data_IF_056313842486
#
_entry.id   IF_056313842486
#
_cell.length_a   1.000
_cell.length_b   1.000
_cell.length_c   1.000
_cell.angle_alpha   90.00
_cell.angle_beta   90.00
_cell.angle_gamma   90.00
#
_symmetry.space_group_name_H-M   'P 1'
#
loop_
_entity.id
_entity.type
_entity.pdbx_description
1 polymer ?
#
# COMPACT_ATOMS: atom_id res chain seq x y z
N UNK A 1 44.87 -25.23 -39.82
CA UNK A 1 44.33 -24.32 -38.46
C UNK A 1 43.30 -24.03 -38.89
N UNK A 2 42.38 -24.31 -39.61
CA UNK A 2 40.91 -23.64 -39.91
C UNK A 2 40.04 -24.10 -38.88
N UNK A 3 40.38 -25.58 -39.12
CA UNK A 3 38.93 -26.44 -38.07
C UNK A 3 39.56 -25.78 -36.64
N UNK A 4 40.85 -25.65 -35.94
CA UNK A 4 40.83 -25.36 -34.25
C UNK A 4 40.32 -23.85 -34.18
N UNK A 5 39.96 -23.28 -35.03
CA UNK A 5 39.68 -22.28 -34.26
C UNK A 5 38.04 -22.29 -34.45
N UNK A 6 37.87 -23.02 -35.66
CA UNK A 6 35.51 -23.07 -35.93
C UNK A 6 35.40 -23.37 -34.72
N UNK A 7 36.28 -24.70 -33.68
CA UNK A 7 36.21 -25.32 -32.77
C UNK A 7 36.20 -24.45 -31.45
N UNK A 8 36.98 -23.82 -31.62
CA UNK A 8 37.32 -22.66 -30.23
C UNK A 8 35.80 -21.66 -30.34
N UNK A 9 35.46 -21.27 -31.50
CA UNK A 9 34.61 -20.46 -31.56
C UNK A 9 33.19 -20.98 -31.60
N UNK A 10 32.87 -22.15 -32.17
CA UNK A 10 31.73 -22.68 -31.50
C UNK A 10 31.72 -23.51 -29.97
N UNK A 11 32.76 -23.39 -29.25
CA UNK A 11 32.24 -23.31 -28.20
C UNK A 11 32.38 -22.07 -27.21
N UNK A 12 33.04 -21.03 -27.52
CA UNK A 12 32.67 -19.48 -27.02
C UNK A 12 31.38 -19.52 -27.14
N UNK A 13 30.70 -19.44 -28.39
CA UNK A 13 29.49 -19.15 -28.75
C UNK A 13 28.45 -19.88 -27.68
N UNK A 14 28.42 -21.55 -27.59
CA UNK A 14 27.45 -22.37 -26.84
C UNK A 14 27.95 -21.39 -25.64
N UNK A 15 28.93 -21.48 -24.87
CA UNK A 15 29.09 -21.30 -23.64
C UNK A 15 28.66 -19.76 -23.13
N UNK A 16 28.65 -18.77 -24.38
CA UNK A 16 28.32 -17.58 -23.90
C UNK A 16 27.15 -17.76 -24.24
N UNK A 17 26.01 -18.19 -24.69
CA UNK A 17 24.39 -18.14 -24.75
C UNK A 17 24.33 -19.36 -23.53
N UNK A 18 25.12 -19.81 -23.26
CA UNK A 18 24.12 -20.78 -21.99
C UNK A 18 24.53 -19.79 -20.57
N UNK A 19 25.59 -19.14 -20.29
CA UNK A 19 26.12 -17.70 -19.64
C UNK A 19 24.60 -17.38 -19.52
N UNK A 20 24.50 -16.72 -20.60
CA UNK A 20 23.48 -15.32 -21.08
C UNK A 20 21.72 -15.71 -20.08
N UNK A 21 21.77 -17.23 -21.08
CA UNK A 21 20.42 -17.47 -20.68
C UNK A 21 20.13 -17.77 -18.82
N UNK A 22 21.39 -18.63 -18.08
CA UNK A 22 21.18 -18.26 -16.93
C UNK A 22 21.37 -17.19 -16.27
N UNK A 23 21.77 -15.85 -16.68
CA UNK A 23 21.35 -14.83 -15.97
C UNK A 23 20.77 -13.81 -16.35
N UNK A 24 19.96 -14.25 -17.48
CA UNK A 24 18.65 -13.39 -17.87
C UNK A 24 17.74 -14.64 -16.89
N UNK A 25 17.42 -15.54 -16.65
CA UNK A 25 17.09 -16.47 -15.65
C UNK A 25 17.28 -15.79 -14.10
N UNK A 26 18.34 -15.57 -13.54
CA UNK A 26 18.39 -14.83 -12.17
C UNK A 26 18.02 -13.52 -12.24
N UNK A 27 18.20 -12.93 -13.17
CA UNK A 27 17.79 -11.54 -12.96
C UNK A 27 16.46 -11.13 -12.69
N UNK A 28 15.74 -12.18 -14.12
CA UNK A 28 14.08 -12.28 -13.74
C UNK A 28 13.76 -12.91 -12.35
N UNK A 29 14.27 -13.48 -11.97
CA UNK A 29 13.76 -14.28 -10.66
C UNK A 29 13.99 -13.61 -9.24
N UNK A 30 15.12 -12.15 -9.58
CA UNK A 30 15.81 -11.50 -8.44
C UNK A 30 14.89 -10.42 -9.18
N UNK A 31 14.30 -9.70 -10.14
CA UNK A 31 13.31 -8.64 -10.02
C UNK A 31 11.68 -9.50 -9.49
N UNK A 32 11.61 -10.43 -10.20
CA UNK A 32 10.23 -10.75 -9.54
C UNK A 32 10.23 -10.79 -8.36
N UNK A 33 11.12 -11.50 -7.75
CA UNK A 33 11.23 -11.45 -6.07
C UNK A 33 11.33 -9.90 -5.19
N UNK A 34 11.69 -9.06 -5.63
CA UNK A 34 12.30 -7.88 -5.10
C UNK A 34 10.65 -6.98 -5.51
N UNK A 35 9.90 -7.09 -7.00
CA UNK A 35 9.28 -6.59 -7.45
C UNK A 35 7.36 -6.99 -6.31
N UNK A 36 7.70 -7.97 -6.02
CA UNK A 36 6.91 -8.91 -5.60
C UNK A 36 6.78 -8.16 -3.94
N UNK A 37 7.97 -8.30 -3.00
CA UNK A 37 8.18 -7.38 -2.03
C UNK A 37 7.88 -6.31 -1.72
N UNK A 38 8.36 -5.54 -2.86
CA UNK A 38 8.00 -4.06 -2.52
C UNK A 38 6.73 -3.69 -3.07
N UNK A 39 5.26 -4.80 -4.06
CA UNK A 39 4.16 -4.69 -4.08
C UNK A 39 3.25 -4.87 -2.91
N UNK A 40 4.13 -5.96 -2.30
CA UNK A 40 3.81 -6.21 -0.86
C UNK A 40 3.54 -5.19 0.40
N UNK A 41 5.00 -4.56 0.72
CA UNK A 41 4.84 -2.95 1.45
C UNK A 41 3.83 -2.25 0.97
N UNK A 42 3.99 -2.40 -0.48
CA UNK A 42 3.25 -1.13 -1.20
C UNK A 42 1.58 -1.07 -0.62
N UNK A 43 1.04 -2.37 -0.77
CA UNK A 43 -0.16 -2.88 -0.49
C UNK A 43 -0.20 -2.98 1.05
N UNK A 44 0.36 -3.32 1.78
CA UNK A 44 -0.08 -2.91 3.30
C UNK A 44 0.23 -1.43 3.84
N UNK A 45 0.85 -0.28 3.00
CA UNK A 45 1.01 1.24 3.33
C UNK A 45 -0.47 1.37 2.77
N UNK A 46 -0.89 0.88 1.70
CA UNK A 46 -2.18 1.57 1.15
C UNK A 46 -3.28 1.65 2.32
N UNK A 47 -3.27 -0.36 2.66
CA UNK A 47 -4.65 -0.70 3.52
C UNK A 47 -4.31 0.06 4.49
N UNK A 48 -3.41 0.01 5.63
CA UNK A 48 -3.40 0.82 6.99
C UNK A 48 -3.34 2.54 6.84
N UNK A 49 -2.97 2.55 5.95
CA UNK A 49 -2.24 4.33 6.22
C UNK A 49 -3.69 5.30 5.16
N UNK A 50 -4.69 4.70 4.31
CA UNK A 50 -5.59 4.92 3.45
C UNK A 50 -6.81 4.48 3.66
N UNK A 51 -6.53 2.73 3.40
CA UNK A 51 -8.15 2.32 3.73
C UNK A 51 -8.83 2.26 4.88
N UNK A 52 -7.93 2.08 5.97
CA UNK A 52 -8.43 1.71 7.48
C UNK A 52 -8.97 3.19 8.16
N UNK A 53 -8.30 4.33 7.57
CA UNK A 53 -9.04 5.80 8.09
C UNK A 53 -10.05 5.99 7.38
N UNK A 54 -9.92 6.19 6.06
CA UNK A 54 -10.97 5.99 5.67
C UNK A 54 -12.32 5.55 5.26
N UNK A 55 -12.09 4.65 6.11
CA UNK A 55 -13.32 3.47 6.52
C UNK A 55 -13.83 4.36 7.37
N UNK A 56 -12.98 3.97 8.83
CA UNK A 56 -13.63 4.58 10.15
C UNK A 56 -14.27 6.05 9.95
N UNK A 57 -13.83 7.27 9.12
CA UNK A 57 -14.69 8.21 8.93
C UNK A 57 -16.33 7.81 7.99
N UNK A 58 -16.19 7.35 6.96
CA UNK A 58 -17.57 6.89 6.38
C UNK A 58 -18.05 6.29 6.81
N UNK A 59 -17.86 5.16 7.81
CA UNK A 59 -18.93 4.35 8.76
C UNK A 59 -19.17 5.48 10.06
N UNK A 60 -18.68 6.14 10.43
CA UNK A 60 -18.83 7.26 11.46
C UNK A 60 -19.67 8.04 10.88
N UNK A 61 -20.09 8.94 9.50
CA UNK A 61 -20.76 9.60 8.74
C UNK A 61 -21.81 8.71 8.66
N UNK A 62 -22.29 7.36 7.74
CA UNK A 62 -23.18 6.89 7.51
C UNK A 62 -23.91 6.26 9.09
N UNK A 63 -23.34 6.33 10.24
CA UNK A 63 -23.55 5.83 11.55
C UNK A 63 -25.11 7.05 11.70
N UNK A 64 -24.37 8.59 11.68
CA UNK A 64 -25.19 9.48 12.12
C UNK A 64 -26.27 9.78 10.63
N UNK A 65 -26.33 9.17 9.91
CA UNK A 65 -28.01 8.83 8.98
C UNK A 65 -28.45 7.55 8.87
N UNK A 66 -27.74 6.75 10.28
CA UNK A 66 -28.97 5.42 9.99
C UNK A 66 -28.21 3.97 9.48
N UNK A 67 -27.16 4.23 8.35
CA UNK A 67 -26.38 3.43 6.79
C UNK A 67 -25.78 2.63 7.43
N UNK A 68 -25.64 2.08 9.05
CA UNK A 68 -24.57 1.43 9.23
C UNK A 68 -25.03 0.51 10.53
N UNK A 69 -25.23 -1.05 9.89
CA UNK A 69 -25.88 -2.27 10.64
C UNK A 69 -25.09 -2.21 11.96
N UNK A 70 -25.07 -2.03 13.10
CA UNK A 70 -25.10 -2.40 14.50
C UNK A 70 -25.25 -4.13 14.71
N UNK A 71 -24.17 -4.93 14.97
CA UNK A 71 -23.72 -5.54 15.54
C UNK A 71 -24.16 -6.07 16.87
N UNK A 72 -24.71 -6.74 17.65
CA UNK A 72 -24.98 -6.88 19.34
C UNK A 72 -23.53 -6.77 20.17
N UNK A 73 -22.15 -7.30 19.41
CA UNK A 73 -21.09 -6.64 19.68
C UNK A 73 -20.74 -5.48 19.97
N UNK A 74 -20.86 -4.24 19.24
CA UNK A 74 -20.90 -3.48 18.94
C UNK A 74 -20.11 -3.17 17.80
N UNK A 75 -20.31 -3.97 17.08
CA UNK A 75 -19.50 -4.03 15.51
C UNK A 75 -20.15 -3.62 14.60
N UNK A 76 -19.37 -2.73 13.73
CA UNK A 76 -20.29 -1.41 12.74
C UNK A 76 -19.98 -2.20 11.19
N UNK A 77 -20.86 -2.40 10.50
CA UNK A 77 -20.87 -2.99 9.29
C UNK A 77 -21.41 -2.31 7.97
N UNK A 78 -20.66 -1.62 6.93
CA UNK A 78 -21.60 -1.27 5.79
C UNK A 78 -20.95 -2.28 4.26
N UNK A 79 -22.08 -2.18 3.68
CA UNK A 79 -21.76 -2.94 2.26
C UNK A 79 -21.83 -2.50 1.54
N UNK A 80 -20.68 -2.42 -0.02
CA UNK A 80 -20.72 -2.00 -1.24
C UNK A 80 -21.55 -3.57 -1.49
N UNK A 81 -21.62 -3.16 -2.90
CA UNK A 81 -22.04 -4.68 -3.80
C UNK A 81 -20.99 -5.55 -4.18
N UNK A 82 -19.97 -5.57 -3.67
CA UNK A 82 -18.62 -6.31 -3.31
C UNK A 82 -18.22 -6.90 -2.35
N UNK A 83 -18.26 -5.82 -1.41
CA UNK A 83 -17.19 -5.81 -0.24
C UNK A 83 -17.91 -5.69 0.68
N UNK A 84 -18.10 -6.65 2.18
CA UNK A 84 -18.76 -6.33 3.18
C UNK A 84 -17.34 -5.32 4.13
N UNK A 85 -17.94 -4.61 4.95
CA UNK A 85 -16.84 -4.05 5.84
C UNK A 85 -16.88 -3.65 6.89
N UNK A 86 -16.45 -4.27 8.18
CA UNK A 86 -16.51 -4.18 9.35
C UNK A 86 -15.64 -3.33 10.24
N UNK A 87 -16.31 -2.46 11.41
CA UNK A 87 -15.34 -1.72 12.45
C UNK A 87 -16.04 -1.95 13.91
N UNK A 88 -14.91 -3.08 14.49
CA UNK A 88 -14.94 -3.60 15.83
C UNK A 88 -15.05 -2.59 16.58
N UNK A 89 -15.47 -2.61 17.92
CA UNK A 89 -15.52 -1.86 18.77
C UNK A 89 -13.80 -0.97 19.57
N UNK A 90 -13.06 -1.98 19.23
CA UNK A 90 -11.34 -1.61 19.61
C UNK A 90 -11.09 -0.92 18.31
N UNK A 91 -11.78 -0.62 17.36
CA UNK A 91 -11.40 -0.03 16.12
C UNK A 91 -10.55 -0.31 15.25
N UNK A 92 -10.23 -2.01 15.46
CA UNK A 92 -9.89 -2.40 14.23
C UNK A 92 -10.94 -2.75 12.88
N UNK A 93 -10.89 -2.67 11.56
CA UNK A 93 -10.80 -2.91 10.74
C UNK A 93 -10.89 -4.04 9.50
N UNK A 94 -11.73 -4.71 9.05
CA UNK A 94 -11.88 -5.86 8.21
C UNK A 94 -12.89 -5.57 6.90
N UNK A 95 -12.60 -6.38 6.22
CA UNK A 95 -12.52 -6.39 4.96
C UNK A 95 -13.14 -7.83 4.49
N UNK A 96 -14.63 -7.94 3.85
CA UNK A 96 -14.89 -9.49 3.40
C UNK A 96 -15.59 -9.08 2.03
N UNK A 97 -14.88 -9.84 1.41
CA UNK A 97 -15.35 -10.67 0.04
C UNK A 97 -17.14 -10.86 0.28
N UNK A 98 -18.29 -10.28 -0.66
CA UNK A 98 -19.23 -10.81 -0.33
C UNK A 98 -19.89 -12.13 -0.73
N UNK A 99 -18.88 -12.33 -2.04
CA UNK A 99 -19.07 -13.50 -2.65
C UNK A 99 -18.48 -14.89 -2.16
N UNK A 100 -17.93 -15.06 -1.36
CA UNK A 100 -17.13 -16.12 -0.68
C UNK A 100 -16.68 -15.79 1.02
N UNK A 101 -17.40 -14.78 1.25
CA UNK A 101 -17.08 -14.50 2.81
C UNK A 101 -15.55 -14.46 2.95
N UNK A 102 -14.75 -14.38 2.68
CA UNK A 102 -13.40 -14.61 2.45
C UNK A 102 -12.49 -12.91 3.04
N UNK A 103 -11.51 -13.13 3.83
CA UNK A 103 -10.77 -11.87 4.38
C UNK A 103 -10.01 -11.56 3.22
N UNK A 104 -10.29 -9.93 2.68
CA UNK A 104 -9.55 -8.95 1.98
C UNK A 104 -8.48 -8.77 2.73
N UNK A 105 -7.22 -9.20 2.60
CA UNK A 105 -5.60 -8.64 2.95
C UNK A 105 -4.78 -8.57 2.04
N UNK A 106 -3.84 -7.45 2.09
CA UNK A 106 -3.00 -7.12 1.06
C UNK A 106 -2.86 -7.87 -0.16
N UNK A 107 -2.36 -9.12 0.55
CA UNK A 107 -2.11 -10.02 -0.81
C UNK A 107 -3.27 -10.95 -1.16
N UNK A 108 -4.19 -10.78 -0.62
CA UNK A 108 -5.39 -11.99 -1.36
C UNK A 108 -6.38 -10.85 -2.18
N UNK A 109 -6.34 -9.86 -2.08
CA UNK A 109 -7.10 -8.41 -3.30
C UNK A 109 -7.04 -8.21 -4.65
N UNK A 110 -7.99 -9.14 -5.05
CA UNK A 110 -7.98 -9.26 -6.78
C UNK A 110 -7.98 -7.87 -7.18
N UNK A 111 -7.44 -7.55 -8.55
CA UNK A 111 -7.30 -6.62 -8.84
C UNK A 111 -8.68 -5.80 -9.36
N UNK A 112 -10.13 -6.26 -9.03
CA UNK A 112 -11.28 -5.68 -9.40
C UNK A 112 -11.52 -5.45 -7.70
N UNK A 113 -11.37 -5.86 -6.78
CA UNK A 113 -11.76 -5.74 -5.43
C UNK A 113 -10.38 -4.00 -5.05
N UNK A 114 -9.16 -3.98 -5.53
CA UNK A 114 -8.50 -3.01 -5.40
C UNK A 114 -8.91 -1.71 -6.03
N UNK A 115 -9.94 -2.08 -7.05
CA UNK A 115 -9.89 -1.00 -7.69
C UNK A 115 -11.22 -0.50 -7.00
N UNK A 116 -12.62 -1.12 -6.32
CA UNK A 116 -13.63 -0.77 -5.80
C UNK A 116 -13.04 -0.18 -4.24
N UNK A 117 -11.46 -0.91 -3.32
CA UNK A 117 -11.20 -0.14 -2.51
C UNK A 117 -10.80 1.44 -2.73
N UNK A 118 -9.79 1.26 -3.93
CA UNK A 118 -9.38 2.98 -4.61
C UNK A 118 -10.14 3.62 -4.36
N UNK A 119 -11.46 3.56 -4.84
CA UNK A 119 -12.70 4.05 -5.25
C UNK A 119 -13.32 4.76 -4.32
N UNK A 120 -13.48 3.62 -3.34
CA UNK A 120 -14.20 4.06 -1.83
C UNK A 120 -13.54 5.04 -1.61
N UNK A 121 -11.94 4.84 -1.13
CA UNK A 121 -10.92 5.98 -0.60
C UNK A 121 -11.10 7.34 -1.26
N UNK A 122 -11.25 7.44 -2.37
CA UNK A 122 -11.13 8.30 -3.16
C UNK A 122 -12.14 8.98 -3.23
N UNK A 123 -13.62 8.45 -2.96
CA UNK A 123 -14.97 9.31 -2.31
C UNK A 123 -14.65 9.98 -0.94
N UNK A 124 -14.36 8.89 -0.39
CA UNK A 124 -13.74 9.24 1.21
C UNK A 124 -13.58 10.84 1.16
N UNK A 125 -12.25 10.45 1.07
CA UNK A 125 -11.59 12.14 0.79
C UNK A 125 -12.22 13.05 0.33
N UNK A 126 -13.13 12.74 -1.00
CA UNK A 126 -13.66 13.66 -1.64
C UNK A 126 -14.56 14.47 -0.60
N UNK A 127 -15.74 13.44 -0.27
CA UNK A 127 -16.61 13.77 0.51
C UNK A 127 -16.67 14.39 2.00
N UNK A 128 -15.68 13.95 2.83
CA UNK A 128 -15.40 14.21 4.19
C UNK A 128 -13.57 14.88 4.11
N UNK A 129 -13.24 14.87 3.50
CA UNK A 129 -12.00 15.68 3.51
C UNK A 129 -11.19 14.97 4.47
N UNK A 130 -10.54 13.52 4.25
CA UNK A 130 -9.55 12.84 4.71
C UNK A 130 -8.02 13.90 4.32
N UNK A 131 -8.24 14.81 4.94
CA UNK A 131 -6.76 15.18 5.57
C UNK A 131 -6.19 14.66 6.12
N UNK A 132 -5.02 14.03 5.01
CA UNK A 132 -4.30 13.20 6.12
C UNK A 132 -3.52 13.70 7.43
N UNK A 133 -4.53 13.16 8.82
CA UNK A 133 -3.31 13.02 9.81
C UNK A 133 -1.90 12.59 9.38
N UNK A 134 -1.08 12.71 8.34
CA UNK A 134 0.09 12.16 8.03
C UNK A 134 0.22 13.10 9.46
N UNK A 135 0.58 12.37 10.77
CA UNK A 135 1.65 12.83 12.07
C UNK A 135 3.15 12.88 10.62
N UNK A 136 2.93 14.40 10.95
CA UNK A 136 4.28 15.47 10.73
C UNK A 136 4.64 14.92 11.99
N UNK A 137 5.70 13.81 11.77
CA UNK A 137 7.02 14.06 12.86
C UNK A 137 7.56 15.63 12.45
N UNK A 138 7.25 16.81 13.04
CA UNK A 138 7.74 17.67 13.52
C UNK A 138 9.37 17.09 13.94
N UNK A 139 9.94 16.37 13.08
CA UNK A 139 11.78 16.88 13.37
C UNK A 139 11.63 18.04 14.58
N UNK A 140 11.70 17.61 15.37
CA UNK A 140 12.93 18.73 16.43
C UNK A 140 14.07 18.68 15.82
N UNK A 141 14.18 19.77 14.82
CA UNK A 141 15.64 20.26 14.48
C UNK A 141 16.40 20.55 15.96
N UNK A 142 17.37 20.36 16.35
CA UNK A 142 18.06 20.32 17.47
C UNK A 142 18.20 22.17 18.36
N UNK A 143 17.58 22.18 19.24
CA UNK A 143 17.60 23.73 19.83
C UNK A 143 19.48 24.10 20.31
N UNK A 144 19.54 24.47 19.23
CA UNK A 144 21.48 24.87 19.69
C UNK A 144 21.55 26.40 20.09
N UNK A 145 21.76 27.03 21.23
CA UNK A 145 21.97 28.00 21.29
C UNK A 145 23.11 28.79 20.68
N UNK A 146 22.73 29.65 20.30
CA UNK A 146 24.07 30.90 20.23
C UNK A 146 23.30 32.51 19.93
N UNK A 147 23.07 33.03 21.64
CA UNK A 147 23.83 34.44 21.79
C UNK A 147 23.97 35.64 20.86
N UNK A 148 22.91 36.65 21.57
CA UNK A 148 23.27 37.83 20.94
C UNK A 148 23.77 38.40 19.50
N UNK A 149 22.81 39.40 19.26
CA UNK A 149 23.09 40.96 18.82
C UNK A 149 22.11 41.89 19.01
N UNK A 150 21.72 42.74 19.90
CA UNK A 150 20.86 43.86 20.09
C UNK A 150 21.65 45.00 19.16
N UNK A 151 20.69 45.35 18.15
CA UNK A 151 20.42 46.77 17.79
C UNK A 151 19.04 47.01 16.93
N UNK A 152 18.21 47.55 17.62
CA UNK A 152 17.16 48.73 16.99
C UNK A 152 17.10 49.18 15.82
N UNK A 153 16.02 49.83 15.24
CA UNK A 153 15.76 50.79 14.46
C UNK A 153 14.26 51.36 14.49
N UNK A 154 13.36 51.80 15.33
CA UNK A 154 12.23 52.43 14.96
C UNK A 154 11.80 54.17 15.47
N UNK A 155 11.91 54.96 14.44
CA UNK A 155 11.45 56.54 14.71
C UNK A 155 12.53 57.07 15.44
#
# INVERSE_FOLDING_TARGET
MADKLRGLASQISVTASEKLAQTQGQVQQQLHQTLSQTGQQAAEVFMNKFVEPAFKVVVSQMEKIGEVDLAADGTKTFQTNAIAWSVTPDGGVSLTRKADNQAITPTSATPKEMGVIKDFVMKASQNYGLSQTTSQQAVQTPQQDTTQHKHIQKA
#
